data_IF_242330475709
#
_entry.id   IF_242330475709
#
_cell.length_a   1.000
_cell.length_b   1.000
_cell.length_c   1.000
_cell.angle_alpha   90.00
_cell.angle_beta   90.00
_cell.angle_gamma   90.00
#
_symmetry.space_group_name_H-M   'P 1'
#
loop_
_entity.id
_entity.type
_entity.pdbx_description
1 polymer ?
#
# COMPACT_ATOMS: atom_id res chain seq x y z
N UNK A 1 -15.96 -11.41 -43.55
CA UNK A 1 -15.87 -12.54 -42.68
C UNK A 1 -14.19 -12.35 -41.93
N UNK A 2 -14.02 -11.06 -41.71
CA UNK A 2 -12.22 -11.06 -41.27
C UNK A 2 -12.42 -10.18 -40.16
N UNK A 3 -13.76 -9.26 -39.52
CA UNK A 3 -13.64 -8.82 -38.60
C UNK A 3 -13.43 -9.32 -37.73
N UNK A 4 -13.64 -10.76 -37.47
CA UNK A 4 -13.26 -11.40 -36.29
C UNK A 4 -11.60 -12.10 -35.90
N UNK A 5 -10.96 -11.66 -36.77
CA UNK A 5 -9.48 -12.25 -36.81
C UNK A 5 -8.81 -11.01 -36.55
N UNK A 6 -9.42 -9.53 -36.80
CA UNK A 6 -9.17 -8.35 -36.49
C UNK A 6 -9.18 -8.20 -34.75
N UNK A 7 -10.17 -8.69 -34.29
CA UNK A 7 -10.70 -9.00 -32.94
C UNK A 7 -9.93 -9.82 -31.88
N UNK A 8 -9.48 -11.33 -32.44
CA UNK A 8 -8.46 -12.16 -31.75
C UNK A 8 -6.67 -11.55 -31.97
N UNK A 9 -6.55 -10.64 -32.61
CA UNK A 9 -5.03 -10.40 -32.82
C UNK A 9 -4.55 -9.12 -32.46
N UNK A 10 -5.11 -8.12 -32.01
CA UNK A 10 -5.06 -6.93 -31.60
C UNK A 10 -5.84 -6.62 -30.15
N UNK A 11 -5.48 -7.73 -29.56
CA UNK A 11 -5.63 -7.11 -27.66
C UNK A 11 -5.18 -6.52 -27.07
N UNK A 12 -4.88 -5.06 -27.38
CA UNK A 12 -3.99 -3.92 -26.86
C UNK A 12 -5.24 -2.67 -26.96
N UNK A 13 -6.27 -2.64 -27.00
CA UNK A 13 -7.08 -1.42 -26.31
C UNK A 13 -8.56 -1.19 -26.79
N UNK A 14 -8.99 -2.03 -28.03
CA UNK A 14 -10.01 -1.82 -28.42
C UNK A 14 -10.92 -2.75 -27.73
N UNK A 15 -10.89 -4.27 -27.40
CA UNK A 15 -11.33 -4.93 -26.50
C UNK A 15 -11.84 -4.65 -25.20
N UNK A 16 -10.57 -3.81 -24.46
CA UNK A 16 -10.55 -3.23 -23.23
C UNK A 16 -11.30 -1.96 -23.53
N UNK A 17 -11.57 -1.37 -24.28
CA UNK A 17 -12.53 -0.45 -24.65
C UNK A 17 -14.04 -0.70 -24.60
N UNK A 18 -14.23 -1.79 -25.43
CA UNK A 18 -15.53 -2.40 -25.04
C UNK A 18 -16.19 -2.99 -23.46
N UNK A 19 -15.31 -3.80 -22.84
CA UNK A 19 -15.30 -4.06 -22.16
C UNK A 19 -16.17 -3.15 -20.98
N UNK A 20 -14.91 -2.02 -20.92
CA UNK A 20 -15.13 -0.91 -20.00
C UNK A 20 -16.31 -0.12 -20.38
N UNK A 21 -16.62 0.02 -21.52
CA UNK A 21 -18.24 0.38 -21.83
C UNK A 21 -19.23 -0.38 -20.98
N UNK A 22 -19.22 -1.77 -21.29
CA UNK A 22 -20.24 -2.41 -20.62
C UNK A 22 -20.11 -2.57 -19.27
N UNK A 23 -18.94 -2.43 -18.22
CA UNK A 23 -18.92 -2.46 -17.46
C UNK A 23 -19.43 -0.86 -16.47
N UNK A 24 -19.22 0.09 -17.39
CA UNK A 24 -19.60 1.77 -17.28
C UNK A 24 -20.98 1.22 -17.30
N UNK A 25 -21.91 0.74 -18.44
CA UNK A 25 -23.23 0.83 -18.14
C UNK A 25 -23.51 -0.16 -17.41
N UNK A 26 -23.28 -1.32 -16.48
CA UNK A 26 -23.99 -1.97 -15.67
C UNK A 26 -23.47 -1.41 -14.22
N UNK A 27 -22.86 -0.66 -13.69
CA UNK A 27 -22.46 -0.15 -12.77
C UNK A 27 -22.62 1.70 -12.94
N UNK A 28 -22.73 1.99 -13.82
CA UNK A 28 -22.99 3.27 -14.36
C UNK A 28 -21.04 4.44 -14.30
N UNK A 29 -21.34 5.61 -14.81
CA UNK A 29 -20.03 6.13 -15.13
C UNK A 29 -19.77 6.70 -13.60
N UNK A 30 -20.71 6.88 -13.07
CA UNK A 30 -19.90 8.16 -11.75
C UNK A 30 -19.61 6.75 -10.53
N UNK A 31 -19.97 5.62 -10.35
CA UNK A 31 -19.28 4.49 -9.81
C UNK A 31 -18.01 4.17 -9.70
N UNK A 32 -17.55 3.92 -10.95
CA UNK A 32 -16.03 3.68 -11.21
C UNK A 32 -15.19 4.44 -10.04
N UNK A 33 -15.25 5.72 -10.32
CA UNK A 33 -14.41 6.98 -9.44
C UNK A 33 -15.08 7.15 -8.15
N UNK A 34 -16.21 7.34 -8.35
CA UNK A 34 -16.62 6.85 -6.46
C UNK A 34 -15.93 5.85 -5.48
N UNK A 35 -15.50 4.31 -6.18
CA UNK A 35 -15.33 3.58 -5.91
C UNK A 35 -13.44 3.82 -5.62
N UNK A 36 -13.29 3.97 -6.84
CA UNK A 36 -11.77 4.22 -6.91
C UNK A 36 -10.85 5.38 -6.15
N UNK A 37 -12.20 6.58 -5.49
CA UNK A 37 -11.92 7.28 -4.29
C UNK A 37 -11.48 6.83 -2.99
N UNK A 38 -12.80 5.77 -2.64
CA UNK A 38 -12.94 5.11 -1.29
C UNK A 38 -11.50 4.42 -1.60
N UNK A 39 -11.45 3.31 -2.37
CA UNK A 39 -10.41 2.56 -2.30
C UNK A 39 -9.04 3.39 -1.70
N UNK A 40 -8.78 4.60 -2.97
CA UNK A 40 -7.85 5.33 -2.59
C UNK A 40 -7.54 5.99 -1.00
N UNK A 41 -8.39 6.17 -0.34
CA UNK A 41 -8.47 7.22 0.66
C UNK A 41 -8.15 5.88 1.80
N UNK A 42 -8.94 4.82 1.34
CA UNK A 42 -8.21 3.53 2.02
C UNK A 42 -6.94 3.28 2.40
N UNK A 43 -6.11 3.27 1.58
CA UNK A 43 -5.13 2.37 0.90
C UNK A 43 -3.66 3.38 1.46
N UNK A 44 -4.35 5.15 1.37
CA UNK A 44 -3.69 6.15 1.82
C UNK A 44 -3.58 6.45 3.79
N UNK A 45 -4.80 5.98 4.21
CA UNK A 45 -4.65 6.09 5.63
C UNK A 45 -4.38 4.81 5.72
N UNK A 46 -4.28 3.65 5.49
CA UNK A 46 -3.48 2.43 5.63
C UNK A 46 -1.85 2.57 5.56
N UNK A 47 -1.67 2.93 4.62
CA UNK A 47 -0.30 3.57 4.32
C UNK A 47 0.12 4.44 5.66
N UNK A 48 -0.83 5.51 5.88
CA UNK A 48 -0.19 6.51 6.85
C UNK A 48 0.26 5.62 8.30
N UNK A 49 -0.98 5.10 8.70
CA UNK A 49 -0.66 4.07 9.90
C UNK A 49 0.07 3.06 9.48
N UNK A 50 1.04 2.38 8.60
CA UNK A 50 2.22 1.69 8.65
C UNK A 50 3.20 2.47 9.06
N UNK A 51 3.73 3.45 8.34
CA UNK A 51 4.39 4.57 8.47
C UNK A 51 4.65 4.99 9.84
N UNK A 52 3.73 5.12 10.64
CA UNK A 52 3.65 5.53 11.83
C UNK A 52 4.30 4.37 12.66
N UNK A 53 3.17 3.48 13.04
CA UNK A 53 3.65 1.84 13.44
C UNK A 53 5.13 1.17 13.12
N UNK A 54 5.35 1.90 12.23
CA UNK A 54 7.48 1.72 12.10
C UNK A 54 7.97 2.48 12.56
N UNK A 55 7.70 3.73 12.58
CA UNK A 55 8.50 4.84 13.04
C UNK A 55 8.43 4.75 14.79
N UNK A 56 7.24 4.28 15.15
CA UNK A 56 7.19 3.58 16.66
C UNK A 56 8.13 2.59 17.29
N UNK A 57 7.62 1.64 16.22
CA UNK A 57 8.65 0.31 16.63
C UNK A 57 10.21 0.76 16.67
N UNK A 58 10.74 1.82 15.66
CA UNK A 58 12.33 1.93 15.40
C UNK A 58 12.59 2.70 16.76
N UNK A 59 11.72 3.81 17.30
CA UNK A 59 11.98 4.72 18.24
C UNK A 59 11.99 4.17 19.68
N UNK A 60 10.73 2.66 19.77
CA UNK A 60 10.97 2.30 21.00
C UNK A 60 12.46 1.11 21.01
N UNK A 61 13.14 0.31 20.16
CA UNK A 61 13.97 0.25 19.71
C UNK A 61 15.74 1.06 20.22
N UNK A 62 15.38 2.26 20.15
CA UNK A 62 16.47 3.00 20.57
C UNK A 62 16.25 3.50 21.92
N UNK A 63 14.90 3.13 22.35
CA UNK A 63 14.56 3.97 23.77
C UNK A 63 14.69 2.65 24.22
N UNK A 64 14.80 1.78 24.53
CA UNK A 64 15.56 0.10 24.99
C UNK A 64 16.59 0.20 24.93
N UNK A 65 17.79 0.22 24.65
CA UNK A 65 18.99 0.56 24.30
C UNK A 65 19.81 1.34 25.31
N UNK A 66 19.00 2.53 25.47
CA UNK A 66 19.80 3.50 25.71
C UNK A 66 19.09 3.42 27.19
N UNK A 67 18.99 2.35 27.59
CA UNK A 67 18.63 2.00 29.52
C UNK A 67 19.18 1.32 30.17
N UNK A 68 20.83 0.82 29.92
CA UNK A 68 21.55 -0.29 30.23
C UNK A 68 22.24 0.52 31.36
N UNK A 69 21.85 0.15 32.88
CA UNK A 69 22.72 1.15 33.38
C UNK A 69 24.03 0.69 33.83
N UNK A 70 25.21 1.99 33.28
CA UNK A 70 26.53 1.64 33.91
C UNK A 70 26.93 1.84 35.46
N UNK A 71 26.47 1.15 35.51
CA UNK A 71 27.38 0.96 37.30
C UNK A 71 27.58 -0.22 37.74
N UNK A 72 28.49 -1.11 37.34
CA UNK A 72 29.32 -2.10 37.89
C UNK A 72 30.17 -2.33 37.35
N UNK A 73 30.99 -1.75 37.65
CA UNK A 73 33.07 -1.35 37.36
C UNK A 73 33.68 -0.33 38.22
N UNK A 74 33.32 -0.33 39.36
CA UNK A 74 34.05 -0.06 40.58
C UNK A 74 34.11 -0.71 41.62
N UNK A 75 34.77 -2.15 42.07
CA UNK A 75 34.73 -3.00 42.88
C UNK A 75 35.64 -3.84 42.18
N UNK A 76 37.29 -3.45 42.02
CA UNK A 76 38.40 -4.41 41.94
C UNK A 76 39.40 -3.15 42.23
N UNK A 77 39.83 -2.21 43.12
CA UNK A 77 40.97 -1.85 43.29
C UNK A 77 40.87 -1.83 44.76
N UNK A 78 41.56 -3.07 45.22
CA UNK A 78 42.19 -3.50 46.78
C UNK A 78 42.24 -4.46 47.14
N UNK A 79 43.37 -5.28 47.12
CA UNK A 79 44.03 -6.94 47.00
C UNK A 79 45.21 -6.87 46.55
#
# INVERSE_FOLDING_TARGET
MNTYLLFLGSFGGQEMMIVFLIVLLLFGAKKLPQLARGIGKSMGEFKRARDEFEQEITRSEDEVSAKKPAKTEEASKDA
#
